data_IF_129436066419
#
_entry.id   IF_129436066419
#
_cell.length_a   1.000
_cell.length_b   1.000
_cell.length_c   1.000
_cell.angle_alpha   90.00
_cell.angle_beta   90.00
_cell.angle_gamma   90.00
#
_symmetry.space_group_name_H-M   'P 1'
#
loop_
_entity.id
_entity.type
_entity.pdbx_description
1 polymer ?
#
# COMPACT_ATOMS: atom_id res chain seq x y z
N UNK A 1 15.81 -0.94 17.76
CA UNK A 1 15.88 -0.54 16.87
C UNK A 1 16.56 -1.43 15.72
N UNK A 2 16.37 -2.86 15.81
CA UNK A 2 17.65 -3.87 14.86
C UNK A 2 16.70 -4.58 13.83
N UNK A 3 15.43 -4.14 13.71
CA UNK A 3 14.72 -4.49 12.39
C UNK A 3 14.83 -4.08 11.26
N UNK A 4 15.00 -2.99 11.20
CA UNK A 4 14.75 -1.68 9.56
C UNK A 4 16.40 -1.97 9.26
N UNK A 5 17.62 -2.12 9.86
CA UNK A 5 18.74 -2.11 9.24
C UNK A 5 18.42 -3.74 8.33
N UNK A 6 18.02 -4.76 8.47
CA UNK A 6 18.16 -5.90 7.61
C UNK A 6 17.30 -5.69 6.35
N UNK A 7 16.51 -4.42 6.42
CA UNK A 7 15.42 -4.39 4.89
C UNK A 7 16.08 -4.11 3.97
N UNK A 8 16.10 -4.46 2.69
CA UNK A 8 16.42 -4.41 1.37
C UNK A 8 15.94 -3.03 0.91
N UNK A 9 17.02 -2.22 0.08
CA UNK A 9 16.52 -0.66 -0.60
C UNK A 9 15.03 -0.95 -1.25
N UNK A 10 14.47 -2.06 -1.60
CA UNK A 10 13.59 -2.50 -2.49
C UNK A 10 12.40 -2.43 -1.55
N UNK A 11 12.66 -3.31 -0.23
CA UNK A 11 11.87 -3.06 1.40
C UNK A 11 11.54 -1.70 1.46
N UNK A 12 12.21 -1.05 1.54
CA UNK A 12 12.12 0.22 1.99
C UNK A 12 11.24 1.13 1.37
N UNK A 13 11.54 0.81 -0.42
CA UNK A 13 10.95 1.62 -1.20
C UNK A 13 9.46 1.36 -0.89
N UNK A 14 9.32 0.28 -0.68
CA UNK A 14 8.40 -0.51 -0.74
C UNK A 14 7.13 0.07 0.41
N UNK A 15 7.76 -0.04 1.41
CA UNK A 15 7.36 0.75 2.94
C UNK A 15 7.34 2.06 2.66
N UNK A 16 8.01 2.91 1.73
CA UNK A 16 7.84 4.59 1.42
C UNK A 16 6.22 4.64 0.31
N UNK A 17 5.89 3.57 -0.56
CA UNK A 17 4.79 2.92 -1.19
C UNK A 17 3.41 3.08 -0.17
N UNK A 18 4.03 2.37 0.66
CA UNK A 18 2.84 2.06 1.58
C UNK A 18 2.11 3.45 2.35
N UNK A 19 3.30 4.09 2.69
CA UNK A 19 2.99 5.52 3.30
C UNK A 19 2.42 6.53 2.54
N UNK A 20 2.72 6.68 0.72
CA UNK A 20 2.46 7.67 0.13
C UNK A 20 0.65 7.06 -0.07
N UNK A 21 0.31 6.05 -0.02
CA UNK A 21 -0.58 5.58 -0.46
C UNK A 21 -1.79 5.93 0.92
N UNK A 22 -1.37 6.08 1.88
CA UNK A 22 -1.99 6.67 2.91
C UNK A 22 -2.10 8.03 3.30
N UNK A 23 -0.58 8.60 2.56
CA UNK A 23 -0.94 10.17 2.19
C UNK A 23 -1.99 10.49 1.31
N UNK A 24 -2.05 9.75 0.01
CA UNK A 24 -3.29 10.22 -0.64
C UNK A 24 -4.64 9.82 -0.06
N UNK A 25 -4.85 8.58 0.30
CA UNK A 25 -6.39 8.43 1.24
C UNK A 25 -6.42 9.42 2.11
N UNK A 26 -5.67 10.22 2.83
CA UNK A 26 -5.86 11.26 3.79
C UNK A 26 -6.14 13.19 3.00
N UNK A 27 -5.45 12.99 1.89
CA UNK A 27 -5.69 13.94 0.69
C UNK A 27 -7.29 13.68 0.32
N UNK A 28 -7.53 12.70 -0.66
CA UNK A 28 -9.09 12.44 -0.52
C UNK A 28 -10.21 12.74 0.59
N UNK A 29 -9.50 12.75 1.52
CA UNK A 29 -10.63 12.00 2.47
C UNK A 29 -10.64 13.82 3.33
N UNK A 30 -10.00 14.71 3.26
CA UNK A 30 -9.84 16.02 3.76
C UNK A 30 -10.38 16.57 3.18
N UNK A 31 -10.70 16.06 1.17
CA UNK A 31 -11.41 16.82 -0.13
C UNK A 31 -12.47 16.38 -0.38
N UNK A 32 -13.28 15.29 0.29
CA UNK A 32 -14.27 15.24 0.52
C UNK A 32 -14.92 13.83 1.44
N UNK A 33 -14.60 14.40 2.58
CA UNK A 33 -15.31 13.15 4.04
C UNK A 33 -16.36 12.43 3.74
N UNK A 34 -17.30 13.03 3.17
CA UNK A 34 -18.98 12.11 2.48
C UNK A 34 -18.54 11.62 2.00
N UNK A 35 -17.69 10.89 1.65
CA UNK A 35 -17.69 9.51 0.42
C UNK A 35 -17.07 8.51 1.20
N UNK A 36 -16.35 8.79 2.65
CA UNK A 36 -16.91 7.58 3.26
C UNK A 36 -17.56 7.18 4.61
N UNK A 37 -18.55 8.12 4.44
CA UNK A 37 -20.11 8.33 5.18
C UNK A 37 -20.14 6.86 5.53
N UNK A 38 -20.44 5.62 4.48
CA UNK A 38 -20.50 4.68 5.00
C UNK A 38 -19.68 3.58 5.89
N UNK A 39 -18.67 4.40 5.79
CA UNK A 39 -17.14 3.87 7.02
C UNK A 39 -18.20 4.76 8.62
N UNK A 40 -18.73 5.41 8.49
CA UNK A 40 -19.00 5.55 9.73
C UNK A 40 -19.91 4.80 10.55
N UNK A 41 -20.86 3.97 10.10
CA UNK A 41 -21.23 2.92 10.73
C UNK A 41 -20.09 1.69 11.90
N UNK A 42 -19.25 1.60 11.22
CA UNK A 42 -18.37 0.78 11.26
C UNK A 42 -17.03 1.23 12.22
N UNK A 43 -16.55 2.85 12.22
CA UNK A 43 -15.52 3.55 13.20
C UNK A 43 -16.35 4.75 13.70
N UNK A 44 -17.22 4.76 13.69
CA UNK A 44 -18.03 5.95 14.53
C UNK A 44 -17.76 7.55 13.61
N UNK A 45 -16.90 7.60 12.43
CA UNK A 45 -16.06 8.46 11.60
C UNK A 45 -16.22 8.24 10.39
N UNK A 46 -16.20 9.40 9.48
CA UNK A 46 -16.40 8.76 8.13
C UNK A 46 -15.17 8.64 7.27
N UNK A 47 -14.09 7.57 7.92
CA UNK A 47 -12.64 7.33 7.85
C UNK A 47 -12.93 6.28 7.24
N UNK A 48 -11.56 6.79 6.27
CA UNK A 48 -10.93 5.56 5.17
C UNK A 48 -10.50 4.38 5.37
N UNK A 49 -11.48 3.05 5.25
CA UNK A 49 -10.92 1.93 5.94
C UNK A 49 -9.95 1.39 5.02
N UNK A 50 -9.52 1.83 3.81
CA UNK A 50 -8.27 1.71 3.10
C UNK A 50 -6.79 1.90 3.93
N UNK A 51 -7.05 2.79 4.75
CA UNK A 51 -5.43 3.04 6.04
C UNK A 51 -5.75 2.19 6.59
N UNK A 52 -6.62 1.57 7.56
CA UNK A 52 -6.48 0.52 8.30
C UNK A 52 -5.38 -0.92 7.58
N UNK A 53 -6.38 -1.00 6.43
CA UNK A 53 -5.87 -2.05 5.83
C UNK A 53 -4.18 -2.03 4.96
N UNK A 54 -4.08 -0.93 4.60
CA UNK A 54 -2.39 -0.60 4.47
C UNK A 54 -1.83 -0.86 5.43
N UNK A 55 -1.64 0.00 6.53
CA UNK A 55 -1.69 -0.17 7.88
C UNK A 55 -1.35 -1.56 8.39
N UNK A 56 -2.16 -2.43 8.58
CA UNK A 56 -2.07 -4.02 8.54
C UNK A 56 -1.32 -4.58 7.75
N UNK A 57 -1.40 -4.27 6.73
CA UNK A 57 -0.11 -4.94 5.66
C UNK A 57 1.38 -4.38 5.68
N UNK A 58 1.22 -3.03 6.40
CA UNK A 58 2.57 -2.54 6.70
C UNK A 58 2.99 -3.30 7.70
N UNK A 59 2.46 -3.68 9.09
CA UNK A 59 2.47 -4.15 10.50
C UNK A 59 2.96 -5.53 9.72
N UNK A 60 2.35 -6.49 9.17
CA UNK A 60 2.46 -7.41 8.70
C UNK A 60 3.86 -7.93 7.82
N UNK A 61 4.37 -7.16 7.22
CA UNK A 61 5.76 -6.73 6.45
C UNK A 61 6.87 -6.50 6.78
N UNK A 62 6.51 -5.70 8.38
CA UNK A 62 7.27 -5.06 9.44
C UNK A 62 7.79 -6.63 10.14
N UNK A 63 6.96 -7.25 10.53
CA UNK A 63 6.72 -8.35 11.80
C UNK A 63 7.40 -9.81 10.89
N UNK A 64 6.93 -9.66 9.76
CA UNK A 64 7.12 -10.94 8.66
C UNK A 64 8.58 -10.37 8.12
N UNK A 65 9.49 -8.77 8.67
CA UNK A 65 10.30 -8.97 7.31
C UNK A 65 11.75 -10.06 7.69
N UNK A 66 11.42 -10.95 8.86
CA UNK A 66 13.23 -11.49 8.63
C UNK A 66 12.63 -13.00 7.73
N UNK A 67 11.59 -13.00 6.74
CA UNK A 67 11.53 -13.79 5.68
C UNK A 67 11.59 -12.84 4.45
N UNK A 68 12.43 -14.24 3.54
CA UNK A 68 12.50 -13.59 2.56
C UNK A 68 10.69 -12.76 1.36
N UNK A 69 9.60 -13.33 1.88
CA UNK A 69 8.53 -13.75 1.15
C UNK A 69 7.95 -12.35 1.56
N UNK A 70 8.41 -11.74 2.83
CA UNK A 70 7.50 -10.51 3.51
C UNK A 70 7.25 -9.06 2.41
N UNK A 71 7.50 -9.03 1.77
CA UNK A 71 6.83 -7.78 1.06
C UNK A 71 5.68 -8.20 0.10
N UNK A 72 4.95 -9.51 0.19
CA UNK A 72 3.64 -10.01 -0.28
C UNK A 72 2.35 -9.22 0.26
N UNK A 73 2.66 -8.92 1.38
CA UNK A 73 1.44 -8.49 2.03
C UNK A 73 1.26 -6.98 1.36
N UNK A 74 2.71 -5.83 0.56
CA UNK A 74 2.34 -5.16 0.05
C UNK A 74 1.84 -5.07 -1.20
N UNK A 75 2.27 -5.77 -1.81
CA UNK A 75 1.43 -6.37 -3.17
C UNK A 75 0.40 -7.14 -2.90
N UNK A 76 -0.35 -7.34 -2.39
CA UNK A 76 -1.43 -7.97 -1.94
C UNK A 76 -2.36 -6.82 -1.88
N UNK A 77 -2.24 -5.87 -1.05
CA UNK A 77 -2.83 -4.68 -0.63
C UNK A 77 -2.84 -3.55 -2.07
N UNK A 78 -1.55 -3.63 -2.73
CA UNK A 78 -2.10 -2.62 -3.80
C UNK A 78 -2.22 -2.94 -4.71
N UNK A 79 -2.52 -4.71 -5.27
CA UNK A 79 -3.53 -5.70 -6.01
C UNK A 79 -5.04 -5.01 -6.01
N UNK A 80 -4.86 -5.46 -4.54
CA UNK A 80 -6.48 -5.31 -3.79
C UNK A 80 -6.79 -3.93 -4.00
N UNK A 81 -6.52 -3.17 -3.49
CA UNK A 81 -7.04 -1.31 -3.65
C UNK A 81 -6.65 -0.81 -5.07
N UNK A 82 -5.78 -1.12 -5.99
CA UNK A 82 -5.34 -0.75 -7.40
C UNK A 82 -6.26 -1.53 -7.96
N UNK A 83 -6.44 -2.63 -8.29
CA UNK A 83 -6.85 -3.39 -9.28
C UNK A 83 -8.76 -4.04 -8.98
N UNK A 84 -8.60 -4.32 -7.38
CA UNK A 84 -10.08 -4.49 -7.41
C UNK A 84 -11.04 -3.32 -7.12
N UNK A 85 -10.53 -2.72 -6.79
CA UNK A 85 -11.06 -0.75 -6.24
C UNK A 85 -11.11 -0.71 -8.29
N UNK A 86 -10.54 -0.83 -9.24
CA UNK A 86 -11.03 -0.14 -9.95
C UNK A 86 -11.82 -1.09 -11.26
N UNK A 87 -12.12 -2.40 -10.58
CA UNK A 87 -12.93 -3.35 -10.89
C UNK A 87 -14.17 -2.80 -10.48
N UNK A 88 -14.64 -2.48 -9.42
CA UNK A 88 -15.25 -2.43 -8.96
C UNK A 88 -15.95 -0.99 -9.35
N UNK A 89 -15.81 -0.22 -10.15
CA UNK A 89 -16.04 0.95 -10.53
C UNK A 89 -15.84 2.23 -9.89
N UNK A 90 -15.22 2.15 -8.28
CA UNK A 90 -15.04 2.91 -7.44
C UNK A 90 -13.77 3.97 -8.48
N UNK A 91 -12.72 3.49 -8.80
CA UNK A 91 -11.54 4.21 -9.77
C UNK A 91 -11.90 5.13 -11.00
N UNK A 92 -12.97 5.01 -11.15
CA UNK A 92 -13.55 5.88 -12.63
C UNK A 92 -13.97 7.02 -12.71
N UNK A 93 -15.36 7.03 -11.47
CA UNK A 93 -15.41 8.17 -11.15
C UNK A 93 -15.12 9.26 -10.42
N UNK A 94 -14.21 8.94 -9.52
CA UNK A 94 -13.11 9.54 -8.65
C UNK A 94 -11.91 10.09 -9.47
N UNK A 95 -11.51 9.95 -10.84
CA UNK A 95 -10.78 10.39 -11.40
C UNK A 95 -11.46 11.51 -11.99
N UNK A 96 -12.46 11.47 -12.80
CA UNK A 96 -13.84 12.67 -13.35
C UNK A 96 -14.16 13.37 -12.50
N UNK A 97 -14.12 13.11 -10.98
CA UNK A 97 -14.71 13.92 -10.18
C UNK A 97 -14.16 15.58 -10.55
N UNK A 98 -15.16 16.27 -10.31
CA UNK A 98 -15.02 18.05 -10.15
C UNK A 98 -14.21 18.23 -8.91
N UNK A 99 -14.24 17.41 -8.16
CA UNK A 99 -12.88 17.39 -6.83
C UNK A 99 -11.83 17.72 -6.89
N UNK A 100 -10.55 18.57 -7.41
CA UNK A 100 -9.48 18.50 -7.42
C UNK A 100 -8.82 17.32 -6.30
N UNK A 101 -9.19 17.61 -5.22
CA UNK A 101 -8.38 16.85 -3.95
C UNK A 101 -8.80 15.67 -3.61
N UNK A 102 -10.01 15.04 -4.45
CA UNK A 102 -9.97 13.70 -4.48
C UNK A 102 -9.63 13.04 -5.78
N UNK A 103 -9.27 13.70 -7.17
CA UNK A 103 -8.63 13.52 -8.31
C UNK A 103 -7.20 12.90 -7.69
N UNK A 104 -6.85 14.39 -7.08
CA UNK A 104 -5.40 14.34 -7.17
C UNK A 104 -4.85 13.03 -5.52
N UNK A 105 -5.66 13.00 -4.63
CA UNK A 105 -5.56 11.82 -3.92
C UNK A 105 -5.68 10.87 -4.18
N UNK A 106 -6.58 10.02 -5.13
CA UNK A 106 -6.48 9.24 -5.84
C UNK A 106 -5.41 8.74 -7.00
N UNK A 107 -4.80 9.81 -7.35
CA UNK A 107 -3.73 10.06 -8.42
C UNK A 107 -2.22 9.28 -7.45
N UNK A 108 -2.12 10.26 -6.10
CA UNK A 108 -1.46 9.92 -6.04
C UNK A 108 -1.52 8.34 -4.80
N UNK A 109 -2.77 8.50 -4.18
CA UNK A 109 -2.79 6.74 -3.50
C UNK A 109 -2.22 5.81 -4.76
N UNK A 110 -2.80 5.25 -5.58
CA UNK A 110 -2.96 4.50 -7.25
C UNK A 110 -1.23 4.49 -7.38
N UNK A 111 -0.35 5.66 -7.73
CA UNK A 111 0.77 5.71 -7.85
C UNK A 111 1.85 5.28 -6.87
N UNK A 112 1.57 5.31 -5.57
CA UNK A 112 2.42 4.89 -4.66
C UNK A 112 2.20 3.49 -4.16
N UNK A 113 0.89 2.75 -4.55
CA UNK A 113 0.46 1.43 -4.72
C UNK A 113 1.44 0.85 -5.64
N UNK A 114 1.12 1.40 -6.58
CA UNK A 114 2.09 0.25 -7.87
C UNK A 114 3.51 0.64 -7.86
N UNK A 115 4.11 1.91 -7.06
CA UNK A 115 5.58 2.02 -6.66
C UNK A 115 5.60 0.66 -5.56
N UNK A 116 4.91 0.82 -4.85
CA UNK A 116 4.86 -0.57 -3.38
C UNK A 116 5.20 -1.78 -4.25
N UNK A 117 3.71 -2.53 -4.56
CA UNK A 117 3.62 -3.55 -5.80
C UNK A 117 4.91 -3.93 -6.28
N UNK A 118 5.31 -3.23 -7.42
CA UNK A 118 6.42 -3.19 -8.29
C UNK A 118 7.81 -3.64 -7.16
N UNK A 119 8.33 -2.56 -5.96
CA UNK A 119 9.51 -2.59 -5.41
C UNK A 119 8.61 -4.01 -4.26
N UNK A 120 8.10 -4.28 -3.99
CA UNK A 120 7.48 -5.50 -3.46
C UNK A 120 8.44 -6.64 -4.18
N UNK A 121 7.88 -6.93 -5.29
CA UNK A 121 8.46 -7.87 -6.17
C UNK A 121 9.54 -7.77 -6.56
N UNK A 122 10.22 -7.18 -6.69
CA UNK A 122 11.88 -6.68 -6.74
C UNK A 122 12.55 -7.18 -5.09
N UNK A 123 11.47 -6.92 -4.10
CA UNK A 123 12.87 -7.62 -3.05
C UNK A 123 11.85 -8.79 -2.66
N UNK A 124 11.10 -9.91 -3.53
CA UNK A 124 10.74 -11.12 -3.13
C UNK A 124 11.94 -11.95 -4.38
N UNK A 125 12.10 -11.59 -5.47
CA UNK A 125 13.08 -12.20 -6.49
C UNK A 125 14.37 -12.21 -6.32
N UNK A 126 14.80 -11.08 -5.55
CA UNK A 126 16.02 -10.74 -5.10
C UNK A 126 16.60 -11.80 -3.98
N UNK A 127 15.85 -11.39 -2.91
CA UNK A 127 15.66 -12.16 -1.68
C UNK A 127 15.69 -13.49 -2.33
N UNK A 128 15.06 -13.90 -2.94
CA UNK A 128 15.15 -15.61 -3.20
C UNK A 128 16.36 -15.71 -3.74
N UNK A 129 17.26 -14.95 -4.67
CA UNK A 129 18.24 -15.25 -5.13
C UNK A 129 19.12 -15.20 -4.59
N UNK A 130 19.41 -14.75 -3.15
CA UNK A 130 20.99 -14.51 -2.44
C UNK A 130 20.39 -15.73 -0.65
N UNK A 131 19.32 -15.87 -1.19
CA UNK A 131 19.22 -17.08 -0.02
C UNK A 131 19.19 -18.37 -0.74
N UNK A 132 19.25 -18.78 -2.05
CA UNK A 132 19.17 -19.86 -3.09
C UNK A 132 20.76 -20.06 -3.28
N UNK A 133 21.96 -19.45 -3.15
CA UNK A 133 23.28 -20.15 -3.40
C UNK A 133 24.00 -20.68 -2.26
N UNK A 134 23.88 -22.02 -2.26
CA UNK A 134 24.46 -22.89 -1.03
C UNK A 134 26.33 -22.75 -0.74
N UNK A 135 26.41 -22.22 0.49
CA UNK A 135 27.93 -22.16 0.79
C UNK A 135 28.81 -23.41 0.45
N UNK A 136 29.99 -22.89 -0.67
CA UNK A 136 30.76 -23.89 -0.74
C UNK A 136 31.03 -24.93 0.24
N UNK A 137 31.14 -26.06 0.39
CA UNK A 137 31.98 -27.01 1.57
C UNK A 137 32.95 -27.41 0.94
#
# INVERSE_FOLDING_TARGET
>A
MSRLRRLTRSSLVSFAGLLGAIAGLLIQWAANPAKFSGAQQSFGIPFPPGILFIVGAGLLMLVTSRWWWHPIFAVLIAFWIAVVGTLAGQLTPNLFSHNIGTVAGNAIMTAALLLSGVAGVVSMTSGRRTSAVPAPQ
#
